data_IF_814533559526
#
_entry.id   IF_814533559526
#
_cell.length_a   1.000
_cell.length_b   1.000
_cell.length_c   1.000
_cell.angle_alpha   90.00
_cell.angle_beta   90.00
_cell.angle_gamma   90.00
#
_symmetry.space_group_name_H-M   'P 1'
#
loop_
_entity.id
_entity.type
_entity.pdbx_description
1 polymer ?
#
# COMPACT_ATOMS: atom_id res chain seq x y z
N UNK A 1 4.32 18.21 0.28
CA UNK A 1 3.63 17.06 1.22
C UNK A 1 3.61 15.82 0.97
N UNK A 2 4.19 15.40 -0.47
CA UNK A 2 3.95 14.28 -1.25
C UNK A 2 5.23 13.50 -1.20
N UNK A 3 6.19 14.74 -0.77
CA UNK A 3 7.83 13.86 -0.55
C UNK A 3 7.91 13.50 0.90
N UNK A 4 6.95 13.65 1.98
CA UNK A 4 6.83 13.48 3.11
C UNK A 4 6.00 12.17 3.12
N UNK A 5 4.82 12.20 2.53
CA UNK A 5 4.22 10.83 2.44
C UNK A 5 5.07 9.51 2.12
N UNK A 6 5.70 10.02 0.71
CA UNK A 6 6.85 8.92 0.30
C UNK A 6 7.67 8.23 1.65
N UNK A 7 8.40 9.50 1.85
CA UNK A 7 9.05 9.44 3.20
C UNK A 7 8.44 8.81 4.74
N UNK A 8 7.28 9.55 4.76
CA UNK A 8 6.11 8.03 5.79
C UNK A 8 6.07 6.55 5.27
N UNK A 9 6.29 6.37 3.81
CA UNK A 9 5.63 5.43 3.20
C UNK A 9 7.14 4.07 3.40
N UNK A 10 8.18 5.11 3.37
CA UNK A 10 9.22 4.18 3.81
C UNK A 10 9.75 3.67 5.13
N UNK A 11 8.77 4.07 5.66
CA UNK A 11 8.99 4.28 7.08
C UNK A 11 8.48 2.95 7.65
N UNK A 12 8.76 1.91 8.55
CA UNK A 12 8.14 0.58 8.69
C UNK A 12 7.30 0.38 9.85
N UNK A 13 7.32 1.57 10.74
CA UNK A 13 6.18 2.09 12.19
C UNK A 13 5.30 2.41 11.41
N UNK A 14 4.97 3.84 10.69
CA UNK A 14 4.14 4.10 10.14
C UNK A 14 3.03 3.46 9.00
N UNK A 15 4.08 2.74 8.43
CA UNK A 15 3.17 1.69 7.57
C UNK A 15 2.35 0.66 8.18
N UNK A 16 2.85 0.42 9.73
CA UNK A 16 2.34 -0.60 10.51
C UNK A 16 0.89 -0.02 11.13
N UNK A 17 1.11 1.58 11.30
CA UNK A 17 0.15 2.12 11.88
C UNK A 17 -1.23 2.37 11.21
N UNK A 18 -0.49 2.68 9.54
CA UNK A 18 -1.51 2.55 8.50
C UNK A 18 -2.42 1.33 7.99
N UNK A 19 -1.84 0.28 8.11
CA UNK A 19 -2.35 -0.68 7.79
C UNK A 19 -3.14 -1.18 9.54
N UNK A 20 -2.70 -0.72 10.32
CA UNK A 20 -3.88 -1.34 11.47
C UNK A 20 -5.10 -0.14 11.78
N UNK A 21 -5.06 1.18 11.15
CA UNK A 21 -5.61 2.03 10.80
C UNK A 21 -6.79 1.80 9.62
N UNK A 22 -6.67 0.95 8.83
CA UNK A 22 -7.34 0.56 7.82
C UNK A 22 -8.26 -0.70 8.26
N UNK A 23 -8.68 -1.52 9.23
CA UNK A 23 -9.40 -2.20 9.94
C UNK A 23 -10.17 -3.55 8.90
N UNK A 24 -8.60 -3.40 8.14
CA UNK A 24 -8.94 -4.22 6.40
C UNK A 24 -8.54 -6.17 7.40
N UNK A 25 -8.54 -7.13 8.41
CA UNK A 25 -8.27 -7.92 8.04
C UNK A 25 -7.55 -9.12 6.91
N UNK A 26 -9.01 -9.04 5.61
CA UNK A 26 -8.72 -9.66 4.61
C UNK A 26 -7.47 -9.17 4.14
N UNK A 27 -7.34 -8.19 3.80
CA UNK A 27 -6.23 -7.42 3.25
C UNK A 27 -4.85 -7.98 4.26
N UNK A 28 -4.73 -7.83 5.87
CA UNK A 28 -3.58 -8.02 6.20
C UNK A 28 -3.39 -9.90 6.16
N UNK A 29 -4.39 -10.56 6.02
CA UNK A 29 -3.85 -12.18 5.82
C UNK A 29 -3.69 -11.86 4.69
N UNK A 30 -3.82 -11.49 3.43
CA UNK A 30 -3.16 -11.07 1.93
C UNK A 30 -1.58 -10.83 2.29
N UNK A 31 -0.92 -9.90 2.99
CA UNK A 31 0.05 -9.27 3.41
C UNK A 31 0.62 -10.54 3.71
N UNK A 32 0.21 -11.05 4.92
CA UNK A 32 0.95 -11.91 5.47
C UNK A 32 1.21 -13.30 4.47
N UNK A 33 0.25 -13.82 3.92
CA UNK A 33 0.50 -15.06 2.48
C UNK A 33 1.30 -14.65 1.96
N UNK A 34 1.08 -13.52 1.30
CA UNK A 34 2.57 -13.05 0.61
C UNK A 34 3.48 -12.96 0.97
N UNK A 35 3.67 -12.30 2.01
CA UNK A 35 5.07 -12.50 3.03
C UNK A 35 5.85 -13.30 3.19
N UNK A 36 4.95 -14.95 3.45
CA UNK A 36 5.20 -15.93 3.84
C UNK A 36 5.76 -16.49 2.61
N UNK A 37 5.14 -16.25 1.61
CA UNK A 37 5.51 -16.88 -0.16
C UNK A 37 6.98 -16.24 -0.54
N UNK A 38 7.41 -15.19 -0.36
CA UNK A 38 8.51 -14.56 -0.29
C UNK A 38 9.68 -15.12 1.08
N UNK A 39 9.46 -15.52 2.13
CA UNK A 39 10.21 -15.70 3.03
C UNK A 39 10.25 -14.55 3.53
N UNK A 40 9.69 -13.69 4.00
CA UNK A 40 9.71 -12.37 4.38
C UNK A 40 8.69 -12.02 5.60
N UNK A 41 9.59 -11.57 6.83
CA UNK A 41 7.96 -10.81 7.78
C UNK A 41 6.93 -9.84 6.90
N UNK A 42 5.77 -9.86 7.31
CA UNK A 42 4.71 -9.03 6.70
C UNK A 42 5.59 -7.55 7.30
N UNK A 43 5.92 -7.18 8.06
CA UNK A 43 6.25 -5.41 7.42
C UNK A 43 7.97 -5.51 6.32
N UNK A 44 8.41 -6.18 6.52
CA UNK A 44 9.39 -6.50 5.50
C UNK A 44 8.50 -6.46 4.28
N UNK A 45 8.56 -7.41 3.63
CA UNK A 45 7.45 -7.44 2.61
C UNK A 45 6.83 -6.30 2.41
N UNK A 46 6.32 -5.34 3.24
CA UNK A 46 5.00 -4.33 3.29
C UNK A 46 6.26 -3.28 2.62
N UNK A 47 7.35 -2.79 3.27
CA UNK A 47 7.87 -1.63 2.94
C UNK A 47 8.35 -1.90 1.94
N UNK A 48 9.14 -3.70 1.39
CA UNK A 48 9.93 -3.83 0.21
C UNK A 48 8.82 -3.27 -1.03
N UNK A 49 7.60 -3.97 -1.18
CA UNK A 49 6.11 -3.77 -2.03
C UNK A 49 5.84 -2.15 -2.18
N UNK A 50 6.09 -0.91 -0.88
CA UNK A 50 5.62 -0.09 -1.25
C UNK A 50 6.41 1.00 -1.73
N UNK A 51 8.15 0.25 -1.80
CA UNK A 51 8.96 0.99 -2.73
C UNK A 51 9.18 0.59 -3.49
N UNK A 52 8.87 -0.45 -4.12
CA UNK A 52 8.86 -1.25 -5.24
C UNK A 52 7.98 -0.32 -6.24
N UNK A 53 6.95 -0.18 -5.59
CA UNK A 53 5.71 0.51 -6.07
C UNK A 53 5.73 2.06 -6.52
N UNK A 54 6.13 2.77 -5.64
CA UNK A 54 7.22 4.00 -5.60
C UNK A 54 7.56 4.15 -6.73
N UNK A 55 8.56 3.05 -7.12
CA UNK A 55 10.14 3.43 -7.45
C UNK A 55 9.40 2.95 -9.57
N UNK A 56 8.71 2.60 -9.51
CA UNK A 56 8.08 1.70 -10.59
C UNK A 56 6.70 2.49 -11.12
N UNK A 57 6.29 3.65 -9.91
CA UNK A 57 4.93 4.41 -10.76
C UNK A 57 5.89 4.56 -11.61
N UNK A 58 4.41 4.52 -12.79
CA UNK A 58 4.25 5.38 -13.90
C UNK A 58 3.30 7.00 -13.51
N UNK A 59 3.46 7.58 -14.24
CA UNK A 59 3.36 8.94 -14.69
C UNK A 59 1.64 9.30 -14.48
N UNK A 60 1.44 8.01 -14.78
CA UNK A 60 0.00 8.05 -15.02
C UNK A 60 -0.79 7.32 -13.54
N UNK A 61 -0.33 6.53 -13.11
CA UNK A 61 -0.02 6.43 -11.77
C UNK A 61 -0.14 6.98 -10.20
N UNK A 62 0.70 8.13 -10.58
CA UNK A 62 0.55 9.11 -9.87
C UNK A 62 -0.20 10.00 -9.67
N UNK A 63 -0.78 10.37 -10.81
CA UNK A 63 -1.82 10.97 -11.72
C UNK A 63 -3.03 10.51 -10.84
N UNK A 64 -3.37 9.61 -11.07
CA UNK A 64 -4.63 8.72 -10.32
C UNK A 64 -4.55 8.58 -8.82
N UNK A 65 -2.92 8.58 -7.95
CA UNK A 65 -2.80 8.77 -6.78
C UNK A 65 -2.89 9.97 -6.10
N UNK A 66 -2.49 11.07 -6.66
CA UNK A 66 -2.74 12.87 -6.79
C UNK A 66 -4.44 12.88 -6.71
N UNK A 67 -4.98 12.46 -7.42
CA UNK A 67 -6.49 12.68 -7.65
C UNK A 67 -7.08 11.88 -6.37
N UNK A 68 -6.75 11.07 -6.10
CA UNK A 68 -7.14 10.04 -4.34
C UNK A 68 -7.22 11.03 -3.65
N UNK A 69 -6.20 11.52 -3.54
CA UNK A 69 -5.35 11.97 -1.91
C UNK A 69 -6.32 13.45 -2.56
N UNK A 70 -6.50 14.11 -3.35
CA UNK A 70 -7.28 15.72 -3.07
C UNK A 70 -9.00 15.15 -2.65
N UNK A 71 -9.04 14.17 -2.78
CA UNK A 71 -10.56 14.08 -3.04
C UNK A 71 -10.84 13.20 -1.56
N UNK A 72 -9.96 12.93 -1.04
CA UNK A 72 -10.04 12.45 0.84
C UNK A 72 -9.61 13.27 1.93
N UNK A 73 -10.57 12.95 3.32
CA UNK A 73 -10.13 13.51 4.25
C UNK A 73 -8.93 13.62 4.50
N UNK A 74 -8.67 12.41 4.59
CA UNK A 74 -7.05 11.50 5.57
C UNK A 74 -6.62 11.41 3.92
N UNK A 75 -5.78 12.15 3.37
CA UNK A 75 -4.98 11.96 2.02
C UNK A 75 -3.95 10.66 2.19
N UNK A 76 -3.35 10.82 3.52
CA UNK A 76 -2.22 9.55 3.70
C UNK A 76 -3.10 8.68 3.86
N UNK A 77 -4.08 8.31 4.34
CA UNK A 77 -4.66 6.63 4.65
C UNK A 77 -5.14 6.32 2.76
N UNK A 78 -5.73 6.95 2.29
CA UNK A 78 -6.50 7.27 1.05
C UNK A 78 -5.07 6.40 0.03
N UNK A 79 -4.25 7.52 -0.14
CA UNK A 79 -2.88 7.21 -0.46
C UNK A 79 -2.09 5.47 -0.39
N UNK A 80 -2.45 5.51 1.18
CA UNK A 80 -1.69 3.56 1.45
C UNK A 80 -2.81 2.98 0.93
N UNK A 81 -3.97 2.57 0.85
CA UNK A 81 -5.05 1.65 0.85
C UNK A 81 -5.10 1.95 -1.08
N UNK A 82 -4.72 2.51 -1.67
CA UNK A 82 -4.80 2.95 -3.17
C UNK A 82 -3.61 2.62 -3.43
N UNK A 83 -2.38 2.20 -2.98
CA UNK A 83 -1.10 1.53 -3.04
C UNK A 83 -1.16 0.03 -2.77
N UNK A 84 -1.87 -0.42 -1.72
CA UNK A 84 -2.15 -1.73 -1.26
C UNK A 84 -2.94 -2.61 -1.90
N UNK A 85 -4.08 -1.61 -2.71
CA UNK A 85 -4.81 -2.21 -3.34
C UNK A 85 -3.99 -2.37 -4.94
N UNK A 86 -3.10 -1.67 -5.25
CA UNK A 86 -2.25 -1.85 -6.65
C UNK A 86 -1.63 -3.31 -6.64
N UNK A 87 -0.62 -3.41 -4.96
CA UNK A 87 0.26 -4.53 -4.74
C UNK A 87 -0.16 -5.22 -4.48
N UNK A 88 -1.70 -5.64 -4.13
CA UNK A 88 -2.24 -6.66 -3.34
C UNK A 88 -3.42 -6.32 -3.99
N UNK A 89 -3.94 -6.44 -5.37
CA UNK A 89 -5.78 -6.57 -5.81
C UNK A 89 -6.15 -7.48 -4.94
N UNK A 90 -7.50 -7.23 -4.60
CA UNK A 90 -8.61 -8.25 -4.12
C UNK A 90 -8.58 -8.98 -5.23
N UNK A 91 -8.45 -10.33 -4.61
CA UNK A 91 -8.52 -11.87 -5.85
C UNK A 91 -9.78 -11.28 -6.75
N UNK A 92 -9.62 -10.87 -7.80
CA UNK A 92 -10.51 -10.86 -8.59
C UNK A 92 -10.66 -12.07 -9.27
N UNK A 93 -12.05 -12.74 -8.71
CA UNK A 93 -12.11 -13.82 -8.80
C UNK A 93 -11.68 -14.28 -10.74
N UNK A 94 -10.68 -15.11 -10.57
CA UNK A 94 -10.52 -15.75 -12.08
C UNK A 94 -11.61 -16.38 -12.29
N UNK A 95 -12.88 -15.96 -12.95
CA UNK A 95 -13.99 -16.11 -14.11
C UNK A 95 -13.21 -17.28 -14.84
N UNK A 96 -13.00 -18.91 -14.45
CA UNK A 96 -12.95 -20.10 -14.81
C UNK A 96 -14.14 -20.20 -15.94
#
# INVERSE_FOLDING_TARGET
>A
MLGKIIDDLDDPNVVLGLVAALDAPDLLARIGRSAEAEGLTPQAYLAASVRTFVDEASDDTWLQLVGIMNRSEDPSLAAMRAILEAILPANRGVAT
#
